data_IF_504511626842
#
_entry.id   IF_504511626842
#
_cell.length_a   1.000
_cell.length_b   1.000
_cell.length_c   1.000
_cell.angle_alpha   90.00
_cell.angle_beta   90.00
_cell.angle_gamma   90.00
#
_symmetry.space_group_name_H-M   'P 1'
#
loop_
_entity.id
_entity.type
_entity.pdbx_description
1 polymer ?
#
# COMPACT_ATOMS: atom_id res chain seq x y z
N UNK A 1 -4.81 1.07 -19.65
CA UNK A 1 -4.92 0.75 -18.30
C UNK A 1 -3.53 1.17 -17.68
N UNK A 2 -2.78 1.37 -18.47
CA UNK A 2 -1.26 1.64 -17.80
C UNK A 2 -1.05 3.54 -18.08
N UNK A 3 -2.02 4.12 -18.78
CA UNK A 3 -2.36 5.61 -18.93
C UNK A 3 -3.10 6.16 -17.47
N UNK A 4 -3.88 4.98 -16.61
CA UNK A 4 -4.94 5.48 -15.77
C UNK A 4 -3.79 4.97 -14.44
N UNK A 5 -3.38 3.99 -14.79
CA UNK A 5 -2.68 3.83 -13.02
C UNK A 5 -1.04 4.80 -13.42
N UNK A 6 -0.74 5.21 -14.07
CA UNK A 6 0.26 6.47 -14.39
C UNK A 6 -0.58 7.44 -13.69
N UNK A 7 -2.04 7.99 -14.21
CA UNK A 7 -2.82 9.16 -13.27
C UNK A 7 -2.85 8.39 -11.97
N UNK A 8 -3.34 7.46 -11.51
CA UNK A 8 -3.57 7.02 -10.07
C UNK A 8 -2.55 7.13 -9.13
N UNK A 9 -0.97 6.54 -9.89
CA UNK A 9 0.18 6.94 -8.76
C UNK A 9 0.47 8.16 -8.98
N UNK A 10 0.28 9.42 -9.60
CA UNK A 10 0.92 10.03 -9.56
C UNK A 10 0.22 11.20 -8.77
N UNK A 11 -1.65 10.70 -8.64
CA UNK A 11 -2.11 11.01 -7.25
C UNK A 11 -1.76 11.19 -6.23
N UNK A 12 -1.59 9.47 -5.99
CA UNK A 12 -1.16 8.85 -4.42
C UNK A 12 0.05 9.13 -4.07
N UNK A 13 1.21 9.18 -5.14
CA UNK A 13 2.23 9.31 -4.39
C UNK A 13 2.66 11.03 -4.30
N UNK A 14 1.99 11.98 -4.26
CA UNK A 14 1.72 13.36 -3.95
C UNK A 14 3.20 14.04 -3.86
N UNK A 15 4.12 13.59 -5.10
CA UNK A 15 5.26 14.44 -4.99
C UNK A 15 6.47 13.50 -5.01
N UNK A 16 6.46 12.53 -4.11
CA UNK A 16 7.38 12.09 -3.32
C UNK A 16 8.14 10.58 -4.64
N UNK A 17 8.10 10.78 -5.90
CA UNK A 17 8.13 10.04 -7.08
C UNK A 17 8.34 10.60 -8.09
N UNK A 18 9.64 10.32 -8.91
CA UNK A 18 9.75 11.11 -10.07
C UNK A 18 8.86 9.90 -11.24
N UNK A 19 8.42 11.18 -12.26
CA UNK A 19 7.51 10.82 -13.73
C UNK A 19 8.47 9.68 -14.00
N UNK A 20 9.92 9.12 -14.12
CA UNK A 20 10.06 7.82 -15.02
C UNK A 20 9.38 6.85 -13.86
N UNK A 21 9.78 6.54 -12.96
CA UNK A 21 9.39 5.76 -11.86
C UNK A 21 7.84 5.38 -11.57
N UNK A 22 6.86 6.23 -12.12
CA UNK A 22 5.71 6.37 -11.94
C UNK A 22 5.60 5.70 -13.27
N UNK A 23 5.93 5.83 -14.15
CA UNK A 23 5.72 5.11 -15.55
C UNK A 23 6.05 3.66 -15.56
N UNK A 24 7.26 3.76 -14.80
CA UNK A 24 7.92 1.88 -15.02
C UNK A 24 6.80 1.64 -13.90
N UNK A 25 6.48 1.91 -12.62
CA UNK A 25 5.48 1.22 -11.89
C UNK A 25 4.13 0.75 -12.63
N UNK A 26 3.34 2.02 -13.33
CA UNK A 26 1.97 1.57 -14.32
C UNK A 26 3.07 0.77 -15.05
N UNK A 27 3.39 0.48 -15.86
CA UNK A 27 3.70 -0.18 -16.86
C UNK A 27 3.94 -1.73 -16.06
N UNK A 28 4.73 -2.28 -14.99
CA UNK A 28 5.46 -3.37 -14.33
C UNK A 28 3.79 -3.65 -14.10
N UNK A 29 2.87 -2.51 -13.84
CA UNK A 29 1.83 -3.05 -12.85
C UNK A 29 0.59 -3.74 -14.47
N UNK A 30 0.42 -3.20 -15.63
CA UNK A 30 -0.67 -2.78 -16.57
C UNK A 30 -0.07 -4.51 -17.28
N UNK A 31 1.37 -5.02 -17.09
CA UNK A 31 1.69 -6.49 -17.68
C UNK A 31 1.25 -7.30 -17.04
N UNK A 32 1.37 -7.37 -15.52
CA UNK A 32 0.87 -7.93 -14.12
C UNK A 32 -0.61 -8.29 -14.45
N UNK A 33 -1.31 -7.31 -14.90
CA UNK A 33 -2.42 -7.31 -15.36
C UNK A 33 -2.95 -8.37 -16.22
N UNK A 34 -2.15 -7.85 -17.08
CA UNK A 34 -2.51 -8.68 -18.43
C UNK A 34 -2.31 -10.36 -18.77
N UNK A 35 -1.13 -10.42 -18.24
CA UNK A 35 -0.85 -11.61 -17.97
C UNK A 35 0.43 -12.28 -16.49
N UNK A 36 -0.60 -12.63 -15.82
CA UNK A 36 0.31 -12.43 -14.27
C UNK A 36 1.37 -13.62 -14.25
N UNK A 37 1.01 -14.83 -15.04
CA UNK A 37 1.83 -16.04 -15.00
C UNK A 37 3.10 -15.67 -16.02
N UNK A 38 3.23 -14.90 -17.06
CA UNK A 38 4.17 -14.87 -17.82
C UNK A 38 4.76 -13.39 -16.65
N UNK A 39 4.37 -12.41 -16.38
CA UNK A 39 4.96 -11.61 -15.39
C UNK A 39 5.20 -11.70 -14.43
N UNK A 40 5.08 -13.03 -13.45
CA UNK A 40 5.70 -13.71 -12.53
C UNK A 40 6.90 -14.74 -12.91
N UNK A 41 6.76 -15.35 -14.30
CA UNK A 41 7.74 -15.98 -14.64
C UNK A 41 9.15 -14.96 -14.99
N UNK A 42 8.82 -13.81 -15.70
CA UNK A 42 9.67 -13.06 -15.65
C UNK A 42 10.17 -12.37 -14.78
N UNK A 43 9.67 -11.82 -13.50
CA UNK A 43 9.95 -11.59 -12.43
C UNK A 43 10.10 -12.37 -11.02
N UNK A 44 11.06 -13.32 -11.27
CA UNK A 44 10.97 -14.30 -10.18
C UNK A 44 11.30 -14.31 -8.66
N UNK A 45 11.61 -12.85 -8.38
CA UNK A 45 11.76 -12.32 -6.81
C UNK A 45 10.63 -11.75 -6.28
N UNK A 46 9.32 -11.62 -7.28
CA UNK A 46 8.33 -11.11 -6.72
C UNK A 46 7.35 -12.11 -5.83
N UNK A 47 7.74 -12.09 -4.56
CA UNK A 47 6.49 -13.01 -3.56
C UNK A 47 5.09 -13.06 -3.38
N UNK A 48 4.10 -12.73 -4.88
CA UNK A 48 2.98 -12.99 -4.77
C UNK A 48 1.81 -13.39 -3.26
N UNK A 49 1.34 -13.40 -3.18
CA UNK A 49 0.54 -14.67 -2.21
C UNK A 49 -0.97 -14.40 -2.49
N UNK A 50 -1.25 -15.30 -3.23
CA UNK A 50 -2.20 -15.65 -3.96
C UNK A 50 -3.89 -15.83 -3.26
N UNK A 51 -3.33 -15.74 -1.60
CA UNK A 51 -4.33 -15.65 -1.01
C UNK A 51 -5.26 -14.33 -0.51
N UNK A 52 -4.27 -13.41 -0.88
CA UNK A 52 -4.67 -11.79 -1.05
C UNK A 52 -5.58 -11.71 -1.60
N UNK A 53 -6.61 -10.34 -1.20
CA UNK A 53 -7.73 -10.02 -2.12
C UNK A 53 -7.45 -9.34 -3.34
N UNK A 54 -6.28 -8.98 -3.13
CA UNK A 54 -5.80 -8.27 -4.11
C UNK A 54 -4.80 -8.73 -5.65
N UNK A 55 -5.43 -8.57 -6.83
CA UNK A 55 -4.73 -9.13 -7.96
C UNK A 55 -3.08 -8.54 -7.82
N UNK A 56 -2.33 -9.52 -8.76
CA UNK A 56 -0.80 -9.22 -9.11
C UNK A 56 -1.15 -7.87 -9.41
N UNK A 57 -1.71 -7.37 -10.46
CA UNK A 57 -1.48 -6.00 -10.42
C UNK A 57 -1.68 -4.97 -9.76
N UNK A 58 -2.43 -4.75 -8.94
CA UNK A 58 -2.05 -4.16 -7.52
C UNK A 58 -1.27 -4.67 -6.41
N UNK A 59 -0.81 -5.48 -6.26
CA UNK A 59 0.20 -6.09 -5.81
C UNK A 59 1.46 -4.98 -5.88
N UNK A 60 1.49 -5.31 -6.81
CA UNK A 60 2.86 -4.81 -7.78
C UNK A 60 2.91 -3.15 -7.36
N UNK A 61 1.77 -2.47 -7.97
CA UNK A 61 1.59 -0.94 -7.59
C UNK A 61 2.19 -1.07 -6.20
N UNK A 62 1.28 -1.47 -5.17
CA UNK A 62 1.69 -1.24 -3.53
C UNK A 62 2.83 -1.76 -3.05
N UNK A 63 3.26 -3.00 -3.38
CA UNK A 63 4.98 -2.35 -3.21
C UNK A 63 5.84 -2.28 -3.59
N UNK A 64 5.19 -1.40 -4.85
CA UNK A 64 6.34 -0.36 -5.66
C UNK A 64 5.86 1.16 -4.59
N UNK A 65 5.29 1.40 -3.89
CA UNK A 65 4.95 2.99 -3.73
C UNK A 65 5.94 2.93 -2.24
N UNK A 66 6.47 3.87 -2.03
CA UNK A 66 7.46 4.23 -1.40
C UNK A 66 6.37 4.17 0.20
N UNK A 67 7.25 4.13 1.59
CA UNK A 67 6.43 3.95 2.75
C UNK A 67 5.53 5.20 3.30
N UNK A 68 5.95 6.03 2.48
CA UNK A 68 5.49 7.51 3.21
C UNK A 68 3.71 7.66 2.22
N UNK A 69 3.52 6.93 1.12
CA UNK A 69 2.24 6.66 0.73
C UNK A 69 1.54 6.02 1.71
N UNK A 70 2.11 5.28 2.12
CA UNK A 70 1.13 3.77 2.44
C UNK A 70 0.93 3.53 3.95
N UNK A 71 0.43 3.76 4.75
CA UNK A 71 0.19 3.17 6.19
C UNK A 71 0.43 1.60 5.95
N UNK A 72 0.88 0.62 6.75
CA UNK A 72 0.65 -1.06 6.67
C UNK A 72 2.01 -1.22 7.33
N UNK A 73 1.45 -2.24 8.39
CA UNK A 73 1.76 -2.80 9.72
C UNK A 73 0.93 -4.35 9.49
N UNK A 74 1.66 -5.32 10.12
CA UNK A 74 1.14 -6.60 10.64
C UNK A 74 0.01 -6.60 11.63
N UNK A 75 -0.37 -5.79 11.98
CA UNK A 75 -1.54 -5.55 13.39
C UNK A 75 -2.08 -4.00 13.65
N UNK A 76 -3.15 -3.83 14.10
CA UNK A 76 -3.75 -2.53 13.58
C UNK A 76 -3.21 -1.40 15.00
N UNK A 77 -2.02 -2.22 16.06
CA UNK A 77 -1.75 -1.43 17.18
C UNK A 77 -0.69 -0.25 16.40
N UNK A 78 0.22 -1.08 15.60
CA UNK A 78 1.06 -0.60 15.14
C UNK A 78 0.77 -0.13 13.66
N UNK A 79 0.29 -0.07 12.95
CA UNK A 79 -0.75 0.70 12.10
C UNK A 79 -1.17 2.12 12.51
N UNK A 80 -1.89 1.92 14.04
CA UNK A 80 -2.91 2.78 14.53
C UNK A 80 -1.64 4.28 14.90
N UNK A 81 -0.21 3.59 15.34
CA UNK A 81 1.08 4.01 15.59
C UNK A 81 1.92 4.63 14.53
N UNK A 82 1.70 4.26 13.36
CA UNK A 82 1.97 4.83 11.69
C UNK A 82 1.46 6.36 11.81
N UNK A 83 -0.12 5.74 11.59
CA UNK A 83 -1.24 6.79 11.71
C UNK A 83 -0.37 8.07 12.50
N UNK A 84 -0.96 8.07 13.59
CA UNK A 84 -0.71 8.47 14.63
C UNK A 84 0.44 9.97 14.24
N UNK A 85 1.88 9.12 14.31
CA UNK A 85 3.16 9.20 13.88
C UNK A 85 3.16 10.39 12.91
N UNK A 86 2.39 10.40 11.67
CA UNK A 86 2.15 11.10 10.61
C UNK A 86 1.60 12.90 10.63
N UNK A 87 0.76 12.82 12.15
CA UNK A 87 0.12 13.73 12.10
C UNK A 87 1.38 14.98 12.95
N UNK A 88 1.32 16.10 13.20
CA UNK A 88 1.52 17.14 14.24
C UNK A 88 1.50 16.74 15.47
N UNK A 89 2.53 17.30 16.58
CA UNK A 89 2.33 16.90 17.96
C UNK A 89 0.88 17.79 18.27
N UNK A 90 0.45 18.54 17.61
CA UNK A 90 -0.70 19.41 17.93
C UNK A 90 -2.03 18.92 18.23
N UNK A 91 -2.17 17.37 16.93
CA UNK A 91 -3.21 16.72 17.33
C UNK A 91 -3.10 15.74 18.13
N UNK A 92 -4.51 15.78 18.85
CA UNK A 92 -4.43 15.13 19.84
C UNK A 92 -5.34 13.16 19.88
N UNK A 93 -5.54 12.30 19.51
CA UNK A 93 -6.74 11.49 19.33
C UNK A 93 -6.59 10.92 20.90
N UNK A 94 -8.19 10.31 20.47
CA UNK A 94 -8.84 10.14 21.64
C UNK A 94 -8.49 8.55 22.35
N UNK A 95 -7.87 7.76 21.37
CA UNK A 95 -7.74 6.52 21.48
C UNK A 95 -5.43 6.60 21.40
N UNK A 96 -5.34 5.44 22.26
CA UNK A 96 -3.74 5.56 22.08
C UNK A 96 -3.80 4.26 21.23
N UNK A 97 -2.47 3.47 20.63
CA UNK A 97 -2.16 2.48 20.15
C UNK A 97 -2.51 1.10 21.37
N UNK A 98 -1.83 1.32 22.16
CA UNK A 98 -2.03 0.14 23.06
C UNK A 98 -3.38 -0.13 23.47
N UNK A 99 -4.29 0.26 23.62
CA UNK A 99 -5.78 0.26 23.77
C UNK A 99 -6.59 -0.51 22.64
N UNK A 100 -6.04 -1.03 21.26
CA UNK A 100 -6.21 -1.83 20.55
C UNK A 100 -5.81 -3.06 20.87
N UNK A 101 -4.51 -3.39 21.47
CA UNK A 101 -3.99 -4.67 21.81
C UNK A 101 -5.33 -5.66 22.21
N UNK A 102 -5.99 -5.68 22.90
CA UNK A 102 -6.99 -6.51 22.92
C UNK A 102 -8.13 -6.24 22.68
N UNK A 103 -8.30 -5.77 21.66
CA UNK A 103 -10.07 -5.28 20.79
C UNK A 103 -9.77 -6.78 19.72
N UNK A 104 -10.97 -7.00 19.80
CA UNK A 104 -11.18 -7.62 18.45
C UNK A 104 -10.96 -7.18 17.40
N UNK A 105 -10.61 -7.60 16.02
CA UNK A 105 -9.57 -7.14 15.03
C UNK A 105 -10.91 -6.11 14.02
N UNK A 106 -11.63 -6.60 13.95
CA UNK A 106 -13.29 -5.26 13.43
C UNK A 106 -13.33 -4.47 14.20
N UNK A 107 -13.32 -4.69 15.51
CA UNK A 107 -13.39 -3.23 16.31
C UNK A 107 -12.40 -2.33 16.48
N UNK A 108 -11.41 -3.19 16.18
CA UNK A 108 -9.98 -2.05 16.29
C UNK A 108 -10.06 -0.99 15.18
N UNK A 109 -10.12 -1.77 13.84
CA UNK A 109 -10.10 -1.15 12.32
C UNK A 109 -11.34 0.04 12.64
N UNK A 110 -12.85 -0.20 13.23
CA UNK A 110 -13.34 0.76 13.05
C UNK A 110 -13.55 1.59 14.06
N UNK A 111 -12.27 1.46 14.65
CA UNK A 111 -12.17 2.87 15.88
C UNK A 111 -10.91 4.12 15.30
N UNK A 112 -10.07 3.00 14.02
CA UNK A 112 -9.29 3.71 14.01
C UNK A 112 -9.63 4.65 12.59
#
# INVERSE_FOLDING_TARGET
MKDSLVELISKISSGCMGEDEIVQIADDAAQAYADPQAFLAANADINYDDSFPIPLGEWVVVGSLPETVLFQADNYMDLFEQIVQSFGKEVTFNIKPKQLAKVEPLVAVNRI
#
